data_IF_976955838198
#
_entry.id   IF_976955838198
#
_cell.length_a   1.000
_cell.length_b   1.000
_cell.length_c   1.000
_cell.angle_alpha   90.00
_cell.angle_beta   90.00
_cell.angle_gamma   90.00
#
_symmetry.space_group_name_H-M   'P 1'
#
loop_
_entity.id
_entity.type
_entity.pdbx_description
1 polymer ?
#
# COMPACT_ATOMS: atom_id res chain seq x y z
N UNK A 1 29.11 60.53 -2.59
CA UNK A 1 30.25 59.91 -1.63
C UNK A 1 29.52 59.85 -0.34
N UNK A 2 29.38 58.45 -0.48
CA UNK A 2 28.99 57.29 0.60
C UNK A 2 28.18 57.75 2.20
N UNK A 3 27.67 56.37 1.98
CA UNK A 3 27.36 55.51 3.39
C UNK A 3 26.16 55.08 3.37
N UNK A 4 25.75 53.88 3.12
CA UNK A 4 25.85 52.63 3.78
C UNK A 4 24.81 52.05 4.94
N UNK A 5 23.88 51.44 4.52
CA UNK A 5 23.25 49.94 4.75
C UNK A 5 22.93 50.14 6.52
N UNK A 6 22.04 49.59 6.82
CA UNK A 6 21.23 48.42 7.69
C UNK A 6 20.15 48.31 7.68
N UNK A 7 19.99 46.78 6.91
CA UNK A 7 19.95 45.69 6.90
C UNK A 7 18.81 45.79 8.30
N UNK A 8 17.51 45.26 8.30
CA UNK A 8 16.63 44.00 9.12
C UNK A 8 16.39 43.23 7.90
N UNK A 9 17.51 41.89 8.54
CA UNK A 9 16.98 40.57 7.81
C UNK A 9 15.46 39.90 7.68
N UNK A 10 15.04 39.93 6.47
CA UNK A 10 14.06 38.76 6.29
C UNK A 10 14.42 37.62 6.56
N UNK A 11 13.56 37.26 7.95
CA UNK A 11 13.40 35.68 7.94
C UNK A 11 12.77 35.14 7.20
N UNK A 12 12.92 34.93 5.65
CA UNK A 12 12.07 33.97 4.86
C UNK A 12 12.06 32.79 5.89
N UNK A 13 11.19 32.26 6.72
CA UNK A 13 11.22 30.64 6.91
C UNK A 13 11.02 30.38 5.49
N UNK A 14 11.68 29.04 5.46
CA UNK A 14 11.63 28.20 4.23
C UNK A 14 10.92 27.54 4.86
N UNK A 15 9.83 27.24 4.04
CA UNK A 15 9.10 25.64 4.23
C UNK A 15 9.59 24.72 4.00
N UNK A 16 9.98 24.00 5.17
CA UNK A 16 10.59 22.98 5.57
C UNK A 16 9.82 21.66 4.73
N UNK A 17 9.62 21.32 3.66
CA UNK A 17 8.70 20.04 3.47
C UNK A 17 9.15 18.43 3.82
N UNK A 18 8.38 17.82 4.27
CA UNK A 18 9.04 16.79 5.08
C UNK A 18 8.93 15.84 3.52
N UNK A 19 9.56 15.20 2.95
CA UNK A 19 9.89 14.09 2.30
C UNK A 19 9.23 12.48 3.12
N UNK A 20 8.52 12.35 2.73
CA UNK A 20 7.98 10.65 3.21
C UNK A 20 7.98 9.66 2.11
N UNK A 21 7.82 8.26 2.51
CA UNK A 21 8.04 7.32 1.36
C UNK A 21 7.71 6.02 1.99
N UNK A 22 7.75 5.04 0.86
CA UNK A 22 7.10 4.15 1.51
C UNK A 22 8.35 2.47 0.90
N UNK A 23 8.94 1.30 1.40
CA UNK A 23 9.65 0.62 0.83
C UNK A 23 8.93 -0.27 0.36
N UNK A 24 9.13 -0.71 -1.03
CA UNK A 24 8.52 -1.39 -2.67
C UNK A 24 9.55 -2.75 -2.59
N UNK A 25 9.08 -3.89 -3.49
CA UNK A 25 9.83 -5.22 -3.58
C UNK A 25 10.56 -4.70 -4.07
N UNK A 26 11.99 -5.23 -3.57
CA UNK A 26 13.67 -4.94 -4.34
C UNK A 26 13.97 -3.28 -4.35
N UNK A 27 13.34 -2.03 -3.71
CA UNK A 27 12.70 -0.84 -4.13
C UNK A 27 12.19 0.04 -3.27
N UNK A 28 12.80 0.87 -3.27
CA UNK A 28 12.07 2.41 -2.41
C UNK A 28 11.32 3.31 -3.13
N UNK A 29 9.71 3.49 -2.74
CA UNK A 29 9.31 4.69 -3.55
C UNK A 29 9.71 6.00 -1.93
N UNK A 30 9.69 7.41 -3.03
CA UNK A 30 9.61 8.53 -2.21
C UNK A 30 8.93 9.47 -2.73
N UNK A 31 7.80 10.26 -1.64
CA UNK A 31 6.80 11.18 -2.12
C UNK A 31 7.56 12.31 -1.99
N UNK A 32 7.51 13.31 -3.08
CA UNK A 32 8.44 14.66 -3.08
C UNK A 32 6.88 15.49 -2.91
N UNK A 33 6.99 17.07 -2.68
CA UNK A 33 6.21 18.03 -2.79
C UNK A 33 5.63 17.95 -4.31
N UNK A 34 6.14 17.44 -5.56
CA UNK A 34 5.65 17.70 -6.67
C UNK A 34 5.45 16.24 -7.61
N UNK A 35 6.23 15.19 -7.52
CA UNK A 35 6.52 14.29 -7.80
C UNK A 35 6.47 12.98 -6.93
N UNK A 36 6.69 11.71 -7.55
CA UNK A 36 6.76 10.20 -6.86
C UNK A 36 7.66 10.00 -7.23
N UNK A 37 8.79 9.47 -6.93
CA UNK A 37 10.08 8.04 -7.55
C UNK A 37 10.15 7.33 -6.99
N UNK A 38 9.53 6.34 -7.65
CA UNK A 38 10.24 5.29 -7.28
C UNK A 38 11.29 4.32 -7.89
N UNK A 39 12.42 3.60 -7.17
CA UNK A 39 13.45 3.31 -7.44
C UNK A 39 13.48 1.52 -7.52
N UNK A 40 13.43 0.56 -8.10
CA UNK A 40 13.40 -0.19 -8.37
C UNK A 40 14.92 -1.64 -8.76
N UNK A 41 15.28 -2.37 -8.07
CA UNK A 41 16.03 -3.42 -8.78
C UNK A 41 15.85 -4.61 -9.68
N UNK A 42 15.94 -4.86 -10.78
CA UNK A 42 15.77 -5.92 -11.47
C UNK A 42 16.64 -6.98 -11.02
N UNK A 43 15.73 -8.12 -11.51
CA UNK A 43 16.91 -9.44 -11.13
C UNK A 43 18.24 -9.29 -12.37
N UNK A 44 17.95 -8.74 -12.64
CA UNK A 44 19.73 -8.66 -14.23
C UNK A 44 20.58 -8.03 -13.44
N UNK A 45 20.03 -6.87 -12.08
CA UNK A 45 20.86 -6.17 -11.18
C UNK A 45 20.84 -4.88 -12.09
N UNK A 46 20.44 -4.59 -12.40
CA UNK A 46 19.91 -3.22 -13.47
C UNK A 46 19.23 -2.29 -12.38
N UNK A 47 18.96 -0.84 -12.22
CA UNK A 47 18.21 0.09 -11.70
C UNK A 47 17.56 0.57 -12.41
N UNK A 48 15.70 0.39 -12.34
CA UNK A 48 14.81 1.50 -12.95
C UNK A 48 14.24 2.19 -11.92
N UNK A 49 14.24 3.39 -12.70
CA UNK A 49 13.51 4.51 -11.80
C UNK A 49 12.21 5.38 -12.70
N UNK A 50 10.94 4.99 -11.87
CA UNK A 50 9.86 5.40 -12.42
C UNK A 50 9.52 6.73 -11.74
N UNK A 51 9.41 8.02 -12.41
CA UNK A 51 9.24 9.24 -12.11
C UNK A 51 7.47 9.38 -12.31
N UNK A 52 6.86 9.66 -11.08
CA UNK A 52 4.96 10.37 -11.29
C UNK A 52 5.03 11.46 -11.39
N UNK A 53 4.41 12.72 -11.63
CA UNK A 53 4.33 13.85 -11.12
C UNK A 53 2.87 13.77 -10.50
N UNK A 54 3.03 14.43 -9.11
CA UNK A 54 2.03 14.24 -8.33
C UNK A 54 1.08 15.28 -8.66
N UNK A 55 -0.36 14.55 -8.93
CA UNK A 55 -1.39 15.64 -9.56
C UNK A 55 -2.05 16.59 -8.15
N UNK A 56 -1.98 17.76 -8.60
CA UNK A 56 -2.87 18.74 -7.80
C UNK A 56 -4.32 18.79 -7.73
N UNK A 57 -4.87 17.44 -8.60
CA UNK A 57 -6.20 17.44 -9.09
C UNK A 57 -6.91 17.87 -7.51
N UNK A 58 -6.56 17.43 -6.34
CA UNK A 58 -7.48 17.39 -5.19
C UNK A 58 -7.09 18.56 -4.45
N UNK A 59 -5.91 19.48 -4.91
CA UNK A 59 -6.42 20.69 -3.96
C UNK A 59 -7.38 21.40 -3.82
N UNK A 60 -8.75 21.27 -4.12
CA UNK A 60 -9.70 21.91 -3.83
C UNK A 60 -10.36 22.29 -2.54
N UNK A 61 -11.20 22.71 -2.14
CA UNK A 61 -11.91 23.32 -0.83
C UNK A 61 -12.64 21.95 0.31
N UNK A 62 -12.80 20.77 -0.79
CA UNK A 62 -13.13 19.72 0.02
C UNK A 62 -12.00 19.29 1.12
N UNK A 63 -10.72 19.17 1.01
CA UNK A 63 -9.07 19.43 1.34
C UNK A 63 -9.49 20.24 2.87
N UNK A 64 -9.66 21.08 3.26
CA UNK A 64 -10.25 22.56 4.60
C UNK A 64 -11.26 21.56 5.51
N UNK A 65 -12.22 20.58 5.16
CA UNK A 65 -12.84 20.11 6.11
C UNK A 65 -12.05 18.62 7.06
N UNK A 66 -12.08 18.29 8.15
CA UNK A 66 -11.25 17.74 8.62
C UNK A 66 -11.13 16.39 8.30
N UNK A 67 -12.17 15.62 8.39
CA UNK A 67 -12.86 14.70 8.31
C UNK A 67 -12.50 13.87 6.47
N UNK A 68 -13.30 15.11 5.56
CA UNK A 68 -12.94 14.71 4.28
C UNK A 68 -11.56 14.71 4.07
N UNK A 69 -10.99 15.93 4.57
CA UNK A 69 -9.12 15.98 4.31
C UNK A 69 -8.85 14.34 4.25
N UNK A 70 -9.17 14.10 5.56
CA UNK A 70 -8.25 12.59 6.13
C UNK A 70 -8.50 11.50 4.77
N UNK A 71 -10.66 11.21 4.61
CA UNK A 71 -10.19 10.26 3.48
C UNK A 71 -9.69 10.45 2.11
N UNK A 72 -9.78 11.79 1.41
CA UNK A 72 -8.75 11.81 0.17
C UNK A 72 -7.30 11.65 0.23
N UNK A 73 -6.74 12.66 1.22
CA UNK A 73 -5.30 12.29 1.47
C UNK A 73 -5.35 10.43 1.43
N UNK A 74 -5.89 9.56 2.52
CA UNK A 74 -6.02 8.52 2.66
C UNK A 74 -5.87 7.85 1.09
N UNK A 75 -7.06 7.88 0.31
CA UNK A 75 -6.95 7.10 -0.95
C UNK A 75 -6.55 7.77 -1.96
N UNK A 76 -5.50 9.00 -1.98
CA UNK A 76 -4.45 9.66 -2.53
C UNK A 76 -3.29 8.57 -2.27
N UNK A 77 -2.98 8.48 -1.27
CA UNK A 77 -1.91 7.82 -0.54
C UNK A 77 -1.90 5.73 -0.65
N UNK A 78 -3.10 5.47 -0.66
CA UNK A 78 -3.08 4.04 -1.09
C UNK A 78 -3.30 4.10 -2.21
N UNK A 79 -3.63 5.01 -3.13
CA UNK A 79 -3.69 4.53 -4.75
C UNK A 79 -2.11 4.74 -5.24
N UNK A 80 -1.07 5.75 -4.76
CA UNK A 80 -0.09 5.87 -4.97
C UNK A 80 0.75 4.35 -4.48
N UNK A 81 0.93 4.08 -3.11
CA UNK A 81 1.22 3.27 -2.44
C UNK A 81 0.78 2.06 -3.43
N UNK A 82 -0.37 1.74 -3.61
CA UNK A 82 -0.40 0.56 -4.57
C UNK A 82 0.14 0.49 -6.18
N UNK A 83 -0.27 1.52 -6.50
CA UNK A 83 0.85 1.76 -7.68
C UNK A 83 2.18 1.18 -7.25
N UNK A 84 3.18 2.22 -6.73
CA UNK A 84 4.31 1.72 -6.75
C UNK A 84 4.50 0.17 -6.16
N UNK A 85 3.80 -0.62 -5.68
CA UNK A 85 3.85 -1.84 -5.23
C UNK A 85 3.78 -2.96 -6.73
N UNK A 86 2.86 -2.51 -7.12
CA UNK A 86 2.12 -3.49 -8.52
C UNK A 86 3.80 -3.12 -9.92
N UNK A 87 4.29 -2.12 -9.42
CA UNK A 87 5.10 -1.46 -10.51
C UNK A 87 6.01 -2.29 -10.13
N UNK A 88 6.68 -2.47 -8.76
CA UNK A 88 7.78 -3.19 -8.11
C UNK A 88 7.64 -4.45 -8.37
N UNK A 89 6.42 -5.02 -7.89
CA UNK A 89 6.18 -6.47 -8.46
C UNK A 89 6.74 -6.84 -9.97
N UNK A 90 5.59 -5.93 -10.81
CA UNK A 90 6.05 -6.66 -12.45
C UNK A 90 7.75 -6.65 -12.99
N UNK A 91 8.38 -5.21 -12.29
CA UNK A 91 9.70 -5.13 -12.79
C UNK A 91 10.64 -6.36 -12.09
N UNK A 92 10.38 -7.21 -11.13
CA UNK A 92 10.89 -8.35 -10.19
C UNK A 92 10.52 -9.03 -10.87
N UNK A 93 9.59 -9.39 -11.74
CA UNK A 93 8.59 -10.29 -12.27
C UNK A 93 9.18 -10.56 -13.64
N UNK A 94 9.81 -9.72 -13.92
CA UNK A 94 9.96 -9.58 -15.66
C UNK A 94 11.03 -10.18 -16.20
N UNK A 95 11.92 -10.77 -15.63
CA UNK A 95 12.55 -12.70 -15.87
C UNK A 95 11.13 -13.79 -15.64
N UNK A 96 10.94 -13.51 -14.71
CA UNK A 96 9.78 -14.88 -14.07
C UNK A 96 8.35 -15.07 -15.66
N UNK A 97 8.53 -14.29 -16.49
CA UNK A 97 7.77 -14.72 -17.64
C UNK A 97 7.89 -15.61 -18.43
N UNK A 98 8.65 -16.92 -17.70
CA UNK A 98 8.16 -18.56 -17.99
C UNK A 98 6.50 -18.78 -17.53
N UNK A 99 6.38 -18.85 -19.03
CA UNK A 99 4.83 -19.14 -19.22
C UNK A 99 4.13 -20.36 -17.73
N UNK A 100 3.26 -19.49 -16.99
CA UNK A 100 3.04 -20.28 -16.26
C UNK A 100 1.99 -21.43 -16.82
N UNK A 101 1.66 -23.00 -17.20
CA UNK A 101 1.35 -23.61 -17.46
C UNK A 101 -0.27 -23.27 -16.68
N UNK A 102 -1.24 -23.45 -17.87
CA UNK A 102 -2.64 -22.62 -17.07
C UNK A 102 -3.30 -23.98 -16.19
N UNK A 103 -2.81 -24.87 -16.22
CA UNK A 103 -2.93 -26.57 -15.31
C UNK A 103 -3.02 -26.14 -14.15
N UNK A 104 -1.25 -25.46 -13.83
CA UNK A 104 -0.63 -24.82 -12.45
C UNK A 104 -1.66 -23.90 -11.67
N UNK A 105 -2.09 -23.09 -12.57
CA UNK A 105 -2.84 -21.75 -12.28
C UNK A 105 -4.30 -21.92 -11.79
N UNK A 106 -4.83 -23.19 -12.31
CA UNK A 106 -6.10 -23.54 -11.96
C UNK A 106 -5.97 -24.60 -10.78
N UNK A 107 -4.70 -25.78 -10.75
CA UNK A 107 -5.04 -25.99 -9.46
C UNK A 107 -4.49 -25.18 -8.40
N UNK A 108 -3.50 -24.04 -8.52
CA UNK A 108 -3.57 -23.16 -7.21
C UNK A 108 -4.99 -22.19 -6.76
N UNK A 109 -5.68 -22.08 -7.77
CA UNK A 109 -7.27 -21.32 -7.30
C UNK A 109 -7.76 -22.91 -6.80
N UNK A 110 -8.21 -23.90 -6.92
CA UNK A 110 -8.73 -25.20 -6.72
C UNK A 110 -7.96 -25.31 -5.01
N UNK A 111 -7.11 -25.34 -5.06
CA UNK A 111 -6.28 -25.36 -3.39
C UNK A 111 -6.68 -24.36 -2.78
N UNK A 112 -6.40 -23.03 -2.79
CA UNK A 112 -7.12 -21.97 -2.51
C UNK A 112 -8.29 -22.16 -1.52
N UNK A 113 -8.98 -22.20 -2.59
CA UNK A 113 -10.72 -22.11 -2.53
C UNK A 113 -10.93 -23.49 -0.90
N UNK A 114 -10.58 -24.80 -1.90
CA UNK A 114 -10.61 -26.14 -0.58
C UNK A 114 -10.05 -25.42 0.53
N UNK A 115 -9.27 -24.90 0.95
CA UNK A 115 -8.47 -24.24 2.30
C UNK A 115 -9.47 -23.35 2.54
N UNK A 116 -9.75 -22.30 1.81
CA UNK A 116 -11.20 -21.32 2.44
C UNK A 116 -12.29 -22.09 2.78
N UNK A 117 -12.69 -23.27 2.32
CA UNK A 117 -14.05 -23.97 2.76
C UNK A 117 -13.74 -24.80 3.96
N UNK A 118 -11.98 -25.35 4.01
CA UNK A 118 -12.54 -25.61 5.08
C UNK A 118 -11.97 -25.17 5.87
N UNK A 119 -11.32 -24.24 6.06
CA UNK A 119 -10.89 -22.84 7.46
C UNK A 119 -12.17 -22.28 7.87
N UNK A 120 -12.76 -21.70 6.82
CA UNK A 120 -14.10 -21.02 7.07
C UNK A 120 -15.28 -21.53 7.24
N UNK A 121 -15.82 -22.92 6.71
CA UNK A 121 -17.21 -23.68 6.90
C UNK A 121 -16.74 -24.76 7.20
N UNK A 122 -15.60 -25.88 7.31
CA UNK A 122 -15.75 -27.16 7.95
C UNK A 122 -14.97 -27.26 9.42
N UNK A 123 -14.04 -26.06 9.61
CA UNK A 123 -13.17 -26.05 11.19
C UNK A 123 -14.68 -25.84 11.93
N UNK A 124 -14.91 -24.52 11.87
CA UNK A 124 -16.38 -24.01 12.58
C UNK A 124 -17.56 -24.68 13.16
N UNK A 125 -18.05 -26.08 12.13
CA UNK A 125 -19.05 -27.22 11.49
C UNK A 125 -17.82 -27.74 12.55
N UNK A 126 -17.21 -28.39 12.71
CA UNK A 126 -16.77 -29.27 13.36
C UNK A 126 -15.62 -29.02 14.99
N UNK A 127 -15.89 -28.08 14.93
CA UNK A 127 -15.43 -27.18 16.11
C UNK A 127 -16.49 -26.89 17.12
N UNK A 128 -17.73 -27.20 16.41
CA UNK A 128 -19.18 -27.12 17.28
C UNK A 128 -19.21 -28.10 17.21
N UNK A 129 -19.41 -29.38 16.96
CA UNK A 129 -19.69 -30.73 17.29
C UNK A 129 -18.64 -31.25 17.80
N UNK A 130 -17.54 -30.84 18.58
CA UNK A 130 -16.45 -31.60 19.52
C UNK A 130 -16.83 -30.64 20.68
N UNK A 131 -17.63 -29.70 20.91
CA UNK A 131 -18.01 -28.81 21.70
C UNK A 131 -18.99 -29.19 22.72
N UNK A 132 -19.97 -29.73 21.14
CA UNK A 132 -21.55 -30.61 21.75
C UNK A 132 -21.47 -31.19 22.99
N UNK A 133 -20.92 -32.25 23.02
CA UNK A 133 -20.88 -33.24 24.10
C UNK A 133 -20.63 -32.68 25.27
N UNK A 134 -19.61 -31.90 25.48
CA UNK A 134 -19.53 -30.92 26.81
C UNK A 134 -20.07 -29.35 27.02
N UNK A 135 -20.94 -29.14 26.14
CA UNK A 135 -21.79 -28.13 26.60
C UNK A 135 -23.03 -28.43 26.97
N UNK A 136 -23.29 -27.95 28.29
CA UNK A 136 -24.62 -28.81 28.91
C UNK A 136 -25.62 -27.55 28.69
N UNK A 137 -24.91 -26.12 28.74
CA UNK A 137 -25.59 -24.87 28.76
C UNK A 137 -26.11 -23.95 27.21
N UNK A 138 -27.31 -23.84 27.29
CA UNK A 138 -27.78 -23.07 25.97
C UNK A 138 -27.41 -21.42 25.76
N UNK A 139 -26.43 -20.93 26.98
CA UNK A 139 -26.12 -19.73 27.12
C UNK A 139 -24.55 -19.57 26.36
N UNK A 140 -23.86 -21.09 26.20
CA UNK A 140 -22.62 -20.77 26.12
C UNK A 140 -22.42 -21.03 24.30
N UNK A 141 -23.83 -22.08 24.16
CA UNK A 141 -23.50 -22.61 22.74
C UNK A 141 -23.94 -21.12 21.93
N UNK A 142 -24.38 -19.83 22.41
CA UNK A 142 -24.95 -19.15 21.69
C UNK A 142 -23.64 -17.73 21.35
N UNK A 143 -22.49 -18.27 21.72
CA UNK A 143 -21.23 -17.31 22.32
C UNK A 143 -20.27 -18.18 21.10
N UNK A 144 -20.63 -19.18 20.92
CA UNK A 144 -19.42 -19.84 19.82
C UNK A 144 -20.37 -19.27 18.20
#
# INVERSE_FOLDING_TARGET
MLSRSFFISGFTMEERFHYGGQAVIEGVMIRGQKAVVTVVRRPSGSLVVATQPLSTMYTGWMRKAPLIRGIIVLIEAMTIGIKALLYSANVSLEEEEEKVSGLLLWSMVIVALAIAVGLFFMAPLFLTKLLDPYINSSLVFHLI
#
